data_IF_436353585936
#
_entry.id   IF_436353585936
#
_cell.length_a   1.000
_cell.length_b   1.000
_cell.length_c   1.000
_cell.angle_alpha   90.00
_cell.angle_beta   90.00
_cell.angle_gamma   90.00
#
_symmetry.space_group_name_H-M   'P 1'
#
loop_
_entity.id
_entity.type
_entity.pdbx_description
1 polymer ?
#
# COMPACT_ATOMS: atom_id res chain seq x y z
N UNK A 1 -3.33 27.82 13.64
CA UNK A 1 -2.11 28.08 12.66
C UNK A 1 -2.41 27.46 11.56
N UNK A 2 -2.87 27.93 10.11
CA UNK A 2 -2.85 26.98 8.71
C UNK A 2 -1.69 26.25 8.24
N UNK A 3 -1.51 25.21 8.41
CA UNK A 3 -0.23 24.67 8.05
C UNK A 3 -0.36 24.46 6.03
N UNK A 4 0.04 25.79 5.18
CA UNK A 4 0.36 25.58 3.93
C UNK A 4 1.57 24.36 3.74
N UNK A 5 0.58 23.19 3.39
CA UNK A 5 1.48 22.54 2.59
C UNK A 5 2.34 23.40 1.35
N UNK A 6 3.24 23.30 1.30
CA UNK A 6 3.95 23.77 0.12
C UNK A 6 4.49 22.45 -0.64
N UNK A 7 4.05 22.36 -1.62
CA UNK A 7 4.36 21.40 -2.60
C UNK A 7 4.46 19.86 -2.57
N UNK A 8 2.32 19.72 -2.78
CA UNK A 8 2.33 18.77 -3.39
C UNK A 8 2.21 18.03 -4.68
N UNK A 9 2.75 19.09 -5.50
CA UNK A 9 3.35 18.92 -6.83
C UNK A 9 4.21 18.15 -7.05
N UNK A 10 5.09 17.21 -6.56
CA UNK A 10 6.31 16.34 -7.37
C UNK A 10 5.64 14.95 -6.46
N UNK A 11 4.87 14.63 -7.19
CA UNK A 11 4.78 12.61 -7.20
C UNK A 11 5.68 11.70 -7.78
N UNK A 12 6.98 12.63 -8.47
CA UNK A 12 7.70 11.78 -8.69
C UNK A 12 8.40 10.57 -7.61
N UNK A 13 7.88 10.30 -6.41
CA UNK A 13 8.33 9.73 -5.49
C UNK A 13 7.76 8.47 -5.53
N UNK A 14 5.75 8.94 -5.25
CA UNK A 14 5.30 8.31 -5.60
C UNK A 14 5.16 6.99 -6.75
N UNK A 15 5.07 7.88 -7.94
CA UNK A 15 5.70 6.86 -8.99
C UNK A 15 6.76 6.27 -9.34
N UNK A 16 7.99 6.65 -8.50
CA UNK A 16 9.23 5.60 -8.64
C UNK A 16 9.39 4.79 -7.31
N UNK A 17 8.32 5.36 -6.08
CA UNK A 17 7.79 3.73 -4.88
C UNK A 17 7.02 2.69 -5.79
N UNK A 18 5.94 3.15 -6.63
CA UNK A 18 5.10 2.19 -7.41
C UNK A 18 5.62 1.36 -8.41
N UNK A 19 6.40 1.93 -9.22
CA UNK A 19 7.23 1.81 -9.94
C UNK A 19 8.03 0.28 -9.49
N UNK A 20 8.91 0.41 -8.63
CA UNK A 20 9.66 -0.19 -7.66
C UNK A 20 9.09 -1.24 -7.17
N UNK A 21 7.59 -1.09 -6.99
CA UNK A 21 6.48 -2.08 -6.67
C UNK A 21 5.74 -2.72 -7.46
N UNK A 22 5.72 -2.37 -8.45
CA UNK A 22 4.86 -3.09 -9.66
C UNK A 22 5.72 -3.69 -10.62
N UNK A 23 7.20 -3.42 -10.12
CA UNK A 23 8.31 -4.04 -11.42
C UNK A 23 9.01 -5.24 -10.48
N UNK A 24 8.64 -5.13 -9.05
CA UNK A 24 9.29 -6.59 -7.88
C UNK A 24 7.91 -7.52 -7.54
N UNK A 25 6.49 -6.58 -8.19
CA UNK A 25 5.53 -7.76 -8.45
C UNK A 25 5.69 -9.29 -9.37
N UNK A 26 6.47 -8.50 -10.66
CA UNK A 26 6.65 -9.10 -11.55
C UNK A 26 7.96 -10.48 -11.30
N UNK A 27 8.54 -10.13 -10.59
CA UNK A 27 9.40 -10.93 -10.28
C UNK A 27 9.44 -11.88 -9.69
N UNK A 28 8.12 -11.96 -8.78
CA UNK A 28 7.47 -13.35 -8.21
C UNK A 28 7.54 -14.40 -9.39
N UNK A 29 7.65 -14.05 -10.85
CA UNK A 29 7.59 -15.07 -11.92
C UNK A 29 9.28 -15.46 -11.96
N UNK A 30 9.58 -16.64 -11.86
CA UNK A 30 11.05 -17.08 -12.17
C UNK A 30 11.33 -16.95 -13.83
N UNK A 31 11.56 -15.70 -14.34
CA UNK A 31 12.15 -15.80 -16.08
C UNK A 31 12.38 -15.03 -15.93
N UNK A 32 13.62 -14.80 -17.45
CA UNK A 32 14.43 -13.65 -17.81
C UNK A 32 13.75 -12.65 -18.12
N UNK A 33 14.10 -11.61 -17.79
CA UNK A 33 13.81 -10.38 -18.41
C UNK A 33 13.72 -9.96 -19.85
N UNK A 34 12.15 -9.82 -20.58
CA UNK A 34 12.26 -9.59 -22.07
C UNK A 34 11.51 -8.84 -22.10
N UNK A 35 11.43 -7.78 -23.32
CA UNK A 35 10.81 -6.30 -23.89
C UNK A 35 9.31 -6.73 -23.70
N UNK A 36 8.37 -7.15 -23.26
CA UNK A 36 7.36 -7.68 -22.76
C UNK A 36 7.05 -7.44 -21.09
N UNK A 37 8.04 -7.13 -20.80
CA UNK A 37 7.38 -7.16 -18.99
C UNK A 37 7.76 -5.43 -18.89
N UNK A 38 8.86 -4.87 -19.84
CA UNK A 38 9.09 -3.68 -19.54
C UNK A 38 7.73 -2.35 -19.77
N UNK A 39 7.52 -2.63 -21.04
CA UNK A 39 6.30 -2.09 -21.72
C UNK A 39 4.74 -2.28 -20.99
N UNK A 40 4.76 -3.76 -20.07
CA UNK A 40 3.69 -3.73 -19.26
C UNK A 40 4.02 -2.67 -17.88
N UNK A 41 5.10 -2.38 -17.13
CA UNK A 41 5.66 -1.98 -16.54
C UNK A 41 5.41 -0.37 -16.21
N UNK A 42 5.56 -0.30 -17.39
CA UNK A 42 5.19 1.51 -18.29
C UNK A 42 3.67 1.80 -18.38
N UNK A 43 3.03 1.14 -18.65
CA UNK A 43 1.52 0.79 -18.87
C UNK A 43 0.76 0.95 -17.65
N UNK A 44 1.37 -0.24 -16.73
CA UNK A 44 0.53 -0.06 -14.68
C UNK A 44 0.92 1.93 -14.53
N UNK A 45 2.51 2.36 -14.57
CA UNK A 45 2.54 2.85 -14.24
C UNK A 45 1.88 4.11 -14.77
N UNK A 46 1.42 4.59 -15.89
CA UNK A 46 0.95 5.18 -16.45
C UNK A 46 -0.65 5.17 -15.88
N UNK A 47 -0.74 4.23 -15.30
CA UNK A 47 -2.14 4.23 -14.73
C UNK A 47 -2.18 5.03 -13.57
N UNK A 48 -1.13 5.71 -12.61
CA UNK A 48 -1.47 6.11 -11.78
C UNK A 48 -0.55 7.77 -12.03
N UNK A 49 -1.20 8.77 -11.27
CA UNK A 49 -1.38 10.10 -11.72
C UNK A 49 -1.42 11.28 -10.47
N UNK A 50 -0.60 12.26 -10.38
CA UNK A 50 -0.83 12.72 -9.40
C UNK A 50 -2.30 13.29 -8.83
N UNK A 51 -3.25 13.42 -9.77
CA UNK A 51 -4.50 13.66 -9.72
C UNK A 51 -4.70 12.40 -9.24
N UNK A 52 -4.37 11.18 -9.19
CA UNK A 52 -4.94 9.97 -8.66
C UNK A 52 -4.64 9.66 -6.91
N UNK A 53 -3.26 10.18 -6.89
CA UNK A 53 -2.54 10.14 -5.62
C UNK A 53 -3.04 11.22 -5.31
N UNK A 54 -3.49 12.22 -4.96
CA UNK A 54 -4.32 13.70 -4.52
C UNK A 54 -5.49 13.38 -4.42
N UNK A 55 -6.17 12.58 -4.86
CA UNK A 55 -7.50 12.21 -5.06
C UNK A 55 -7.36 11.19 -3.60
N UNK A 56 -6.92 10.56 -3.82
CA UNK A 56 -6.84 9.49 -2.29
C UNK A 56 -6.75 10.26 -1.04
N UNK A 57 -5.12 10.86 -1.25
CA UNK A 57 -4.28 11.49 0.24
C UNK A 57 -5.57 12.60 0.36
N UNK A 58 -5.71 13.23 0.18
CA UNK A 58 -7.13 14.62 -0.05
C UNK A 58 -8.38 13.57 0.67
N UNK A 59 -9.00 12.60 0.19
CA UNK A 59 -10.15 12.39 0.51
C UNK A 59 -9.73 11.54 1.89
N UNK A 60 -8.75 10.45 2.15
CA UNK A 60 -7.91 10.12 3.48
C UNK A 60 -8.20 11.04 5.01
N UNK A 61 -7.52 12.21 4.43
CA UNK A 61 -7.38 13.71 4.92
C UNK A 61 -8.56 14.09 6.03
N UNK A 62 -9.88 14.17 5.15
CA UNK A 62 -10.87 14.77 5.47
C UNK A 62 -11.52 14.16 6.59
N UNK A 63 -11.10 12.65 6.58
CA UNK A 63 -11.49 11.97 8.36
C UNK A 63 -10.63 11.99 9.43
N UNK A 64 -9.64 12.89 9.22
CA UNK A 64 -8.46 13.03 10.25
C UNK A 64 -9.41 13.91 11.37
N UNK A 65 -8.85 13.56 12.65
CA UNK A 65 -7.74 12.80 13.15
C UNK A 65 -8.66 11.27 12.95
N UNK A 66 -7.91 9.75 12.36
CA UNK A 66 -8.48 8.67 12.29
C UNK A 66 -7.58 7.68 13.75
N UNK A 67 -7.86 7.85 14.47
CA UNK A 67 -7.47 7.43 15.50
C UNK A 67 -8.14 6.21 15.80
N UNK A 68 -7.29 5.12 16.19
CA UNK A 68 -8.57 3.11 15.97
C UNK A 68 -9.43 3.61 16.85
N UNK A 69 -10.47 2.51 16.86
CA UNK A 69 -11.80 2.55 17.62
C UNK A 69 -12.68 3.79 17.62
N UNK A 70 -12.37 5.03 16.42
CA UNK A 70 -13.01 6.26 16.41
C UNK A 70 -13.48 6.23 15.41
N UNK A 71 -15.38 6.80 15.25
CA UNK A 71 -16.37 6.98 14.49
C UNK A 71 -15.23 7.61 13.05
N UNK A 72 -14.58 8.52 13.27
CA UNK A 72 -13.01 8.33 12.16
C UNK A 72 -12.83 7.47 11.48
N UNK A 73 -11.99 6.98 12.32
CA UNK A 73 -11.64 5.72 11.46
C UNK A 73 -11.95 5.04 10.90
N UNK A 74 -13.60 4.40 11.58
CA UNK A 74 -14.18 3.87 10.91
C UNK A 74 -14.75 4.12 9.68
N UNK A 75 -15.30 5.86 9.35
CA UNK A 75 -15.72 6.22 8.01
C UNK A 75 -14.40 6.28 6.92
N UNK A 76 -13.57 6.37 7.72
CA UNK A 76 -12.39 6.00 6.72
C UNK A 76 -11.82 4.78 6.07
N UNK A 77 -12.19 3.90 7.04
CA UNK A 77 -12.47 2.24 6.58
C UNK A 77 -13.43 2.41 5.60
N UNK A 78 -14.96 2.54 5.97
CA UNK A 78 -16.16 2.52 4.70
C UNK A 78 -15.34 3.15 3.63
N UNK A 79 -14.87 4.48 3.64
CA UNK A 79 -14.69 5.16 2.42
C UNK A 79 -13.62 4.16 1.71
N UNK A 80 -12.57 3.80 2.05
CA UNK A 80 -11.50 2.69 1.68
C UNK A 80 -11.81 1.44 0.89
N UNK A 81 -12.69 0.82 1.14
CA UNK A 81 -13.87 0.08 1.51
C UNK A 81 -14.58 -0.18 -0.40
N UNK A 82 -15.36 1.31 -0.25
CA UNK A 82 -16.43 1.51 -0.65
C UNK A 82 -15.15 1.72 -2.42
N UNK A 83 -14.02 2.43 -2.09
CA UNK A 83 -13.05 2.73 -3.35
C UNK A 83 -12.60 1.06 -3.92
N UNK A 84 -12.24 0.24 -3.26
CA UNK A 84 -12.19 -1.22 -3.68
C UNK A 84 -13.29 -1.69 -4.10
N UNK A 85 -14.16 -1.28 -3.83
CA UNK A 85 -15.76 -1.82 -4.40
C UNK A 85 -15.85 -1.08 -6.22
N UNK A 86 -15.81 -0.11 -6.01
CA UNK A 86 -15.58 0.89 -7.70
C UNK A 86 -14.89 0.63 -8.75
N UNK A 87 -13.39 -0.55 -7.66
CA UNK A 87 -12.58 -0.66 -8.56
C UNK A 87 -13.12 -2.33 -9.29
N UNK A 88 -14.13 -2.46 -8.51
CA UNK A 88 -14.44 -4.18 -9.03
C UNK A 88 -13.79 -5.23 -8.43
N UNK A 89 -12.90 -5.15 -7.37
CA UNK A 89 -12.27 -6.06 -6.16
C UNK A 89 -13.13 -6.34 -5.23
N UNK A 90 -12.89 -7.85 -4.59
CA UNK A 90 -13.82 -8.40 -4.08
C UNK A 90 -13.45 -7.33 -2.45
N UNK A 91 -13.75 -7.35 -1.86
CA UNK A 91 -13.44 -6.05 -0.46
C UNK A 91 -14.14 -6.90 0.57
N UNK A 92 -13.81 -6.62 1.44
CA UNK A 92 -14.08 -7.52 2.94
C UNK A 92 -13.41 -6.39 4.38
N UNK A 93 -14.55 -6.52 5.42
CA UNK A 93 -13.91 -6.24 6.50
C UNK A 93 -12.94 -7.36 7.30
N UNK A 94 -12.00 -7.14 7.94
CA UNK A 94 -11.41 -7.96 8.62
C UNK A 94 -11.40 -7.40 10.62
N UNK A 95 -12.50 -8.05 11.27
CA UNK A 95 -12.70 -7.38 12.18
C UNK A 95 -11.58 -8.25 13.46
N UNK A 96 -11.12 -7.13 14.16
CA UNK A 96 -10.37 -7.41 15.30
C UNK A 96 -10.70 -6.95 16.74
N UNK A 97 -9.86 -7.37 17.84
CA UNK A 97 -10.15 -7.44 19.30
C UNK A 97 -8.44 -7.47 19.72
N UNK A 98 -8.38 -6.44 20.31
CA UNK A 98 -7.09 -6.77 20.64
C UNK A 98 -6.46 -5.19 21.98
N UNK A 99 -5.82 -5.42 23.13
CA UNK A 99 -5.47 -4.29 24.02
C UNK A 99 -6.16 -3.33 24.34
N UNK A 100 -7.77 -3.66 24.27
CA UNK A 100 -8.83 -3.07 24.46
C UNK A 100 -9.35 -2.13 23.73
N UNK A 101 -9.23 -2.42 22.59
CA UNK A 101 -9.32 -1.80 21.29
C UNK A 101 -10.44 -2.66 20.45
N UNK A 102 -11.45 -1.99 19.81
CA UNK A 102 -11.88 -3.07 18.74
C UNK A 102 -12.18 -1.94 17.49
N UNK A 103 -11.19 -2.62 16.24
CA UNK A 103 -11.31 -2.11 15.06
C UNK A 103 -11.65 -2.85 13.89
N UNK A 104 -11.70 -2.80 12.55
CA UNK A 104 -11.12 -3.47 11.44
C UNK A 104 -10.25 -3.21 10.55
N UNK A 105 -9.42 -3.67 10.03
CA UNK A 105 -8.82 -4.06 8.43
C UNK A 105 -9.82 -3.81 7.12
N UNK A 106 -9.19 -3.19 6.35
CA UNK A 106 -9.85 -3.44 5.36
C UNK A 106 -8.91 -4.21 4.06
N UNK A 107 -9.66 -5.40 3.48
CA UNK A 107 -8.84 -6.25 2.85
C UNK A 107 -9.46 -6.02 1.26
N UNK A 108 -9.02 -5.70 0.31
CA UNK A 108 -9.09 -6.10 -1.35
C UNK A 108 -8.13 -7.22 -1.92
N UNK A 109 -8.88 -8.06 -2.55
CA UNK A 109 -8.10 -9.22 -3.36
C UNK A 109 -8.47 -8.88 -4.58
N UNK A 110 -7.55 -9.16 -5.61
CA UNK A 110 -7.38 -9.70 -6.85
C UNK A 110 -7.34 -11.07 -7.06
N UNK A 111 -7.43 -11.56 -7.32
CA UNK A 111 -7.28 -13.01 -7.33
C UNK A 111 -6.18 -13.55 -8.62
N UNK A 112 -5.51 -14.36 -8.03
CA UNK A 112 -4.64 -14.62 -8.98
C UNK A 112 -5.16 -16.40 -9.45
N UNK A 113 -4.05 -16.97 -10.08
CA UNK A 113 -4.21 -18.62 -10.94
C UNK A 113 -3.46 -19.34 -9.46
N UNK A 114 -3.17 -19.23 -8.85
CA UNK A 114 -2.31 -19.90 -7.93
C UNK A 114 -2.50 -20.17 -6.38
N UNK A 115 -1.98 -20.73 -5.37
CA UNK A 115 -2.47 -20.25 -4.32
C UNK A 115 -1.32 -19.35 -3.34
N UNK A 116 -0.37 -18.99 -4.01
CA UNK A 116 0.17 -18.18 -3.35
C UNK A 116 -0.28 -16.39 -3.08
N UNK A 117 -0.10 -15.83 -2.22
CA UNK A 117 -0.17 -14.96 -2.51
C UNK A 117 0.86 -13.65 -1.87
N UNK A 118 0.66 -12.07 -2.53
CA UNK A 118 1.57 -11.08 -2.19
C UNK A 118 0.31 -10.45 -1.37
N UNK A 119 1.34 -9.41 -0.30
CA UNK A 119 0.22 -8.34 0.20
C UNK A 119 0.74 -6.92 0.07
N UNK A 120 0.34 -6.35 -0.60
CA UNK A 120 0.26 -4.79 -0.70
C UNK A 120 -0.21 -3.75 0.90
N UNK A 121 0.02 -3.39 1.82
CA UNK A 121 -0.35 -2.62 2.90
C UNK A 121 0.13 -1.64 3.34
N UNK A 122 -0.27 -0.73 4.06
CA UNK A 122 -0.29 0.74 4.78
C UNK A 122 -1.66 0.54 6.06
N UNK A 123 -0.82 1.81 7.04
CA UNK A 123 -2.19 1.57 8.23
C UNK A 123 -2.67 2.81 7.47
N UNK A 124 -4.31 2.61 8.00
CA UNK A 124 -5.20 3.79 7.65
C UNK A 124 -5.01 4.78 8.87
N UNK A 125 -5.05 4.08 10.35
CA UNK A 125 -5.27 4.88 11.22
C UNK A 125 -3.93 6.33 11.93
N UNK A 126 -4.71 6.69 12.53
CA UNK A 126 -3.44 8.35 12.78
C UNK A 126 -3.41 7.76 14.62
N UNK A 127 -2.30 8.72 15.15
CA UNK A 127 -2.65 8.82 16.42
C UNK A 127 -3.84 9.80 16.76
N UNK A 128 -4.08 10.27 17.64
CA UNK A 128 -5.33 11.40 18.33
C UNK A 128 -5.34 12.53 17.56
N UNK A 129 -4.09 13.21 17.60
CA UNK A 129 -4.05 14.83 17.39
C UNK A 129 -2.89 15.00 15.63
N UNK A 130 -3.24 14.52 14.78
CA UNK A 130 -2.74 14.35 13.69
C UNK A 130 -3.47 14.57 12.74
N UNK A 131 -3.34 15.20 11.59
CA UNK A 131 -3.82 14.95 9.97
C UNK A 131 -3.27 13.76 9.46
N UNK A 132 -2.29 12.77 9.88
CA UNK A 132 -1.61 12.01 9.07
C UNK A 132 -1.64 11.85 7.86
N UNK A 133 -1.39 13.06 6.88
CA UNK A 133 -0.34 13.02 6.01
C UNK A 133 0.39 12.13 5.04
N UNK A 134 1.50 12.29 5.79
CA UNK A 134 2.86 11.52 5.54
C UNK A 134 2.58 10.13 6.10
N UNK A 135 1.89 10.01 7.44
CA UNK A 135 1.84 9.06 8.29
C UNK A 135 0.74 8.73 9.07
N UNK A 136 -0.30 7.71 8.11
CA UNK A 136 0.09 6.98 6.78
C UNK A 136 -0.82 6.93 6.03
N UNK A 137 -1.51 8.40 5.86
CA UNK A 137 -1.84 8.95 4.73
C UNK A 137 -1.61 8.27 3.05
N UNK A 138 -0.34 8.80 3.02
CA UNK A 138 0.65 8.31 2.06
C UNK A 138 1.26 7.00 0.92
N UNK A 139 0.88 6.21 1.98
CA UNK A 139 0.52 4.57 2.34
C UNK A 139 -0.46 4.49 1.35
N UNK A 140 -1.50 4.43 2.82
CA UNK A 140 -2.84 4.47 2.41
C UNK A 140 -2.98 5.26 0.41
N UNK A 141 -2.64 5.83 0.10
CA UNK A 141 -3.03 6.53 -0.78
C UNK A 141 -2.28 5.85 -2.09
N UNK A 142 -0.84 5.24 -1.22
CA UNK A 142 -0.42 4.75 -2.78
C UNK A 142 -1.22 3.39 -2.60
N UNK A 143 -1.15 2.76 -1.72
CA UNK A 143 -2.04 1.22 -1.93
C UNK A 143 -2.98 0.97 -2.65
N UNK A 144 -3.98 2.67 -2.44
CA UNK A 144 -5.40 2.42 -3.30
C UNK A 144 -5.02 2.68 -4.35
N UNK A 145 -3.67 3.87 -5.19
CA UNK A 145 -3.32 3.79 -6.39
C UNK A 145 -2.91 2.99 -7.03
N UNK A 146 -2.19 1.96 -6.59
CA UNK A 146 -1.77 0.71 -6.91
C UNK A 146 -2.77 -0.90 -7.25
N UNK A 147 -4.30 -0.59 -6.28
CA UNK A 147 -5.17 -1.98 -6.64
C UNK A 147 -5.93 -1.10 -8.05
N UNK A 148 -6.12 0.24 -8.30
CA UNK A 148 -6.84 1.40 -9.33
C UNK A 148 -5.58 0.60 -10.38
N UNK A 149 -4.60 0.45 -10.39
CA UNK A 149 -4.12 0.24 -11.76
C UNK A 149 -3.89 -1.10 -11.70
N UNK A 150 -3.30 -2.30 -11.24
CA UNK A 150 -3.27 -3.16 -10.74
C UNK A 150 -4.80 -4.12 -11.48
N UNK A 151 -5.77 -3.39 -10.87
CA UNK A 151 -6.62 -4.56 -11.60
C UNK A 151 -7.61 -4.57 -12.78
N UNK A 152 -6.31 -4.35 -13.65
CA UNK A 152 -7.06 -4.09 -15.49
C UNK A 152 -5.78 -5.60 -15.51
N UNK A 153 -5.31 -6.23 -14.93
CA UNK A 153 -3.99 -7.35 -15.14
C UNK A 153 -4.35 -8.80 -14.42
N UNK A 154 -3.92 -9.44 -15.23
CA UNK A 154 -4.08 -10.75 -14.56
C UNK A 154 -2.92 -11.33 -14.06
N UNK A 155 -2.64 -11.48 -12.77
CA UNK A 155 -1.27 -12.14 -12.05
C UNK A 155 -1.75 -13.63 -11.63
N UNK A 156 -0.07 -14.46 -12.03
CA UNK A 156 -0.25 -15.61 -11.50
C UNK A 156 -0.63 -15.79 -9.71
N UNK A 157 -0.01 -15.04 -8.69
CA UNK A 157 -0.20 -15.05 -7.75
C UNK A 157 -1.39 -14.41 -7.04
N UNK A 158 -1.97 -14.39 -6.13
CA UNK A 158 -3.16 -13.56 -5.66
C UNK A 158 -2.93 -12.44 -5.28
N UNK A 159 -3.19 -10.94 -5.22
CA UNK A 159 -2.79 -9.53 -4.73
C UNK A 159 -3.82 -9.40 -3.21
N UNK A 160 -3.27 -9.25 -2.30
CA UNK A 160 -4.03 -8.40 -1.58
C UNK A 160 -3.64 -7.19 -1.06
N UNK A 161 -4.37 -6.33 -1.50
CA UNK A 161 -4.52 -4.52 -0.92
C UNK A 161 -5.07 -4.51 0.63
N UNK A 162 -4.40 -4.11 1.69
CA UNK A 162 -4.71 -4.27 3.06
C UNK A 162 -4.32 -3.32 3.42
N UNK A 163 -5.22 -2.13 4.33
CA UNK A 163 -5.11 -1.15 5.19
C UNK A 163 -5.67 -1.54 6.35
N UNK A 164 -4.10 -1.41 7.05
CA UNK A 164 -4.63 -1.68 8.57
C UNK A 164 -5.01 -0.58 9.56
N UNK A 165 -5.96 -1.23 10.36
CA UNK A 165 -6.20 -0.30 11.37
C UNK A 165 -5.42 -0.27 12.79
N UNK A 166 -5.09 0.09 14.07
CA UNK A 166 -4.59 -0.34 14.92
C UNK A 166 -2.80 -0.14 14.89
N UNK A 167 -2.58 0.37 14.11
CA UNK A 167 -1.26 0.18 13.89
C UNK A 167 -0.47 1.18 15.32
N UNK A 168 -1.03 2.64 15.45
CA UNK A 168 -0.41 3.49 16.19
C UNK A 168 -0.82 2.76 17.79
N UNK A 169 -1.38 1.85 17.68
CA UNK A 169 -1.89 1.50 19.49
C UNK A 169 -1.36 0.00 19.49
N UNK A 170 -0.13 -0.04 18.79
CA UNK A 170 0.20 -1.50 19.03
C UNK A 170 0.29 -2.52 18.04
N UNK A 171 0.16 -2.10 16.51
CA UNK A 171 0.38 -2.80 15.26
C UNK A 171 -0.86 -4.35 15.57
N UNK A 172 -1.77 -4.09 16.23
CA UNK A 172 -2.96 -4.83 16.43
C UNK A 172 -3.90 -5.23 15.32
N UNK A 173 -3.73 -4.78 14.21
CA UNK A 173 -4.64 -5.25 13.78
C UNK A 173 -4.15 -5.44 12.63
N UNK A 174 -2.88 -5.62 12.22
CA UNK A 174 -1.35 -6.12 11.69
C UNK A 174 -1.58 -7.78 12.11
N UNK A 175 -0.85 -7.59 13.25
CA UNK A 175 -1.23 -8.79 14.68
C UNK A 175 -1.74 -9.68 14.11
N UNK A 176 -3.32 -8.93 14.39
CA UNK A 176 -4.29 -10.12 14.18
C UNK A 176 -5.00 -10.47 13.20
N UNK A 177 -4.72 -10.01 11.94
CA UNK A 177 -4.45 -10.16 10.17
C UNK A 177 -3.79 -11.33 9.90
N UNK A 178 -2.12 -11.09 10.84
CA UNK A 178 -1.12 -11.76 10.31
C UNK A 178 -1.44 -13.43 11.32
N UNK A 179 -1.51 -13.60 12.30
CA UNK A 179 -2.03 -14.82 12.91
C UNK A 179 -3.18 -15.60 12.05
N UNK A 180 -4.26 -14.70 11.99
CA UNK A 180 -5.57 -14.93 11.34
C UNK A 180 -5.03 -15.89 9.71
N UNK A 181 -3.72 -15.62 9.22
CA UNK A 181 -3.88 -15.61 7.85
C UNK A 181 -2.50 -16.94 7.79
N UNK A 182 -2.17 -17.60 9.25
CA UNK A 182 -1.31 -18.25 9.85
C UNK A 182 -1.92 -19.65 9.74
N UNK A 183 -2.96 -18.95 10.82
CA UNK A 183 -3.77 -20.12 11.25
C UNK A 183 -4.51 -20.79 10.25
N UNK A 184 -5.05 -20.01 8.72
CA UNK A 184 -5.86 -20.74 7.69
C UNK A 184 -4.82 -20.99 6.67
N UNK A 185 -3.18 -21.35 7.30
CA UNK A 185 -2.52 -21.94 6.09
C UNK A 185 -2.07 -21.02 4.93
N UNK A 186 -2.21 -19.90 4.36
CA UNK A 186 -2.31 -18.96 3.45
C UNK A 186 -0.52 -19.25 3.29
N UNK A 187 -0.55 -18.84 1.94
CA UNK A 187 0.79 -18.93 1.55
C UNK A 187 1.41 -18.38 0.97
N UNK A 188 1.97 -17.34 1.84
CA UNK A 188 2.02 -15.66 1.42
C UNK A 188 3.65 -15.96 1.11
N UNK A 189 3.91 -15.11 0.05
CA UNK A 189 5.62 -15.20 -0.67
C UNK A 189 6.41 -13.98 -0.90
N UNK A 190 5.45 -12.49 -0.14
CA UNK A 190 6.10 -11.24 0.01
C UNK A 190 4.69 -10.78 0.58
N UNK A 191 5.15 -9.81 1.27
CA UNK A 191 4.56 -8.50 1.40
C UNK A 191 5.58 -7.17 1.77
N UNK A 192 4.76 -6.12 1.26
CA UNK A 192 5.43 -4.86 1.37
C UNK A 192 4.61 -3.98 1.88
N UNK A 193 5.04 -3.44 3.30
CA UNK A 193 4.35 -2.12 3.81
C UNK A 193 4.95 -0.96 3.15
N UNK A 194 3.82 0.22 2.97
CA UNK A 194 4.34 1.22 2.74
C UNK A 194 4.01 2.49 3.71
N UNK A 195 4.92 2.90 4.48
CA UNK A 195 4.65 3.58 5.30
C UNK A 195 5.90 4.95 5.18
N UNK A 196 5.36 6.09 5.10
CA UNK A 196 5.96 7.38 5.36
C UNK A 196 6.55 7.86 3.74
N UNK A 197 5.48 7.34 2.62
CA UNK A 197 5.80 7.51 1.75
C UNK A 197 5.68 8.76 0.71
N UNK A 198 5.47 9.92 1.21
CA UNK A 198 4.64 11.18 0.73
C UNK A 198 5.53 12.15 1.04
N UNK A 199 6.88 12.07 2.21
CA UNK A 199 8.25 13.09 2.23
C UNK A 199 9.48 12.58 1.66
N UNK A 200 9.50 14.42 0.96
CA UNK A 200 11.36 13.95 0.96
C UNK A 200 11.91 15.72 1.28
N UNK A 201 12.92 15.52 1.97
CA UNK A 201 13.86 16.87 2.29
C UNK A 201 14.30 18.10 1.14
N UNK A 202 14.37 17.56 0.35
CA UNK A 202 15.06 17.75 -0.77
C UNK A 202 14.67 17.06 -2.19
N UNK A 203 14.47 17.64 -3.58
CA UNK A 203 14.34 17.22 -4.47
C UNK A 203 15.10 16.03 -4.89
N UNK A 204 16.37 15.51 -4.95
CA UNK A 204 17.44 14.58 -4.64
C UNK A 204 16.63 13.38 -3.89
N UNK A 205 16.93 13.77 -2.42
CA UNK A 205 16.09 13.17 -1.47
C UNK A 205 14.81 12.49 -1.82
N UNK A 206 13.82 12.88 -2.75
CA UNK A 206 12.79 12.71 -3.17
C UNK A 206 12.85 11.38 -4.09
N UNK A 207 14.09 11.15 -4.59
CA UNK A 207 14.55 10.35 -5.83
C UNK A 207 15.05 8.88 -5.12
N UNK A 208 15.09 8.44 -3.79
CA UNK A 208 15.19 7.47 -3.07
C UNK A 208 14.50 7.07 -2.30
N UNK A 209 14.24 5.72 -2.49
CA UNK A 209 13.41 4.79 -1.46
C UNK A 209 14.23 4.14 -0.21
N UNK A 210 13.85 3.90 0.68
CA UNK A 210 14.44 3.47 1.86
C UNK A 210 13.74 2.34 2.22
N UNK A 211 14.63 1.08 2.22
CA UNK A 211 13.92 -0.38 2.48
C UNK A 211 14.36 -1.04 3.79
N UNK A 212 13.03 -0.97 4.75
CA UNK A 212 13.52 -1.60 5.71
C UNK A 212 13.20 -3.48 5.85
N UNK A 213 14.32 -4.36 6.35
CA UNK A 213 13.67 -5.68 6.10
C UNK A 213 14.43 -6.08 7.39
N UNK A 214 13.87 -7.82 7.69
CA UNK A 214 14.51 -8.72 8.22
C UNK A 214 15.79 -9.24 7.62
N UNK A 215 16.68 -10.08 7.43
CA UNK A 215 17.35 -11.14 7.25
C UNK A 215 16.70 -12.03 5.86
N UNK A 216 15.43 -12.38 6.46
CA UNK A 216 14.97 -13.37 6.16
C UNK A 216 14.55 -12.88 4.07
N UNK A 217 13.90 -11.40 4.21
CA UNK A 217 13.94 -10.86 3.43
C UNK A 217 14.98 -10.35 1.99
N UNK A 218 16.12 -10.75 2.93
CA UNK A 218 17.14 -10.82 1.71
C UNK A 218 16.80 -10.46 -0.17
N UNK A 219 16.44 -11.77 0.00
CA UNK A 219 16.22 -11.92 -1.48
C UNK A 219 15.85 -11.53 -2.16
N UNK A 220 13.99 -10.86 -1.72
CA UNK A 220 13.35 -9.79 -1.90
C UNK A 220 13.65 -9.18 -2.45
N UNK A 221 14.56 -8.19 -0.98
CA UNK A 221 15.08 -6.77 -1.92
C UNK A 221 15.65 -6.43 -2.10
N UNK A 222 16.76 -7.78 -3.03
CA UNK A 222 17.95 -7.91 -3.75
C UNK A 222 16.70 -7.36 -5.02
N UNK A 223 15.93 -8.38 -5.39
CA UNK A 223 14.75 -8.29 -6.24
C UNK A 223 14.56 -6.83 -6.45
N UNK A 224 14.08 -6.21 -5.18
CA UNK A 224 12.80 -4.54 -5.71
C UNK A 224 14.35 -3.76 -5.89
N UNK A 225 15.52 -3.93 -5.56
CA UNK A 225 16.92 -3.29 -5.72
C UNK A 225 16.97 -3.35 -7.39
N UNK A 226 16.86 -4.63 -7.85
CA UNK A 226 17.38 -4.86 -9.21
C UNK A 226 16.47 -3.98 -10.46
N UNK A 227 15.11 -4.40 -9.42
CA UNK A 227 14.58 -3.67 -10.34
C UNK A 227 13.76 -2.10 -10.10
N UNK A 228 14.40 -1.52 -8.65
CA UNK A 228 14.77 -0.20 -9.02
C UNK A 228 15.79 0.62 -9.78
N UNK A 229 16.82 0.13 -10.29
CA UNK A 229 17.80 0.30 -10.87
C UNK A 229 17.15 0.17 -12.40
N UNK A 230 16.66 -0.97 -12.99
CA UNK A 230 16.07 -1.06 -14.37
C UNK A 230 15.15 -0.24 -14.78
N UNK A 231 14.23 0.22 -13.99
CA UNK A 231 13.07 1.42 -14.07
C UNK A 231 13.34 2.60 -13.40
N UNK A 232 14.20 2.88 -13.48
CA UNK A 232 14.56 4.88 -13.11
C UNK A 232 13.88 5.82 -13.87
N UNK A 233 12.90 6.01 -13.69
CA UNK A 233 12.79 7.28 -14.75
C UNK A 233 13.47 8.31 -14.08
#
# INVERSE_FOLDING_TARGET
MKIKYKNLGDITFMKTALAIFVASLLLLNLAPVIDSQQSFIESVISHITEKTAHYYLSNLLSFAPRYTGTENCKKAEEWAYREFLKMGLKAEFFEWEMGGFTDRNVVATLAGKTNYTIIVCAHIDTVEDAPGADDDGSGTAAVLCMAKALRYYHFANTIKFVLFSGEEVGTYGSYSYAKYLYEKGEKIIGVFMLDMVGYATTEKGGRYVRIFKPERSDKLVEKIKDTAERYKS
#
